data_IF_599216701518
#
_entry.id   IF_599216701518
#
_cell.length_a   1.000
_cell.length_b   1.000
_cell.length_c   1.000
_cell.angle_alpha   90.00
_cell.angle_beta   90.00
_cell.angle_gamma   90.00
#
_symmetry.space_group_name_H-M   'P 1'
#
loop_
_entity.id
_entity.type
_entity.pdbx_description
1 polymer ?
#
# COMPACT_ATOMS: atom_id res chain seq x y z
N UNK A 1 -13.00 -65.16 -17.62
CA UNK A 1 -11.75 -64.36 -18.78
C UNK A 1 -12.04 -62.77 -19.71
N UNK A 2 -13.19 -62.33 -18.49
CA UNK A 2 -13.50 -61.06 -19.26
C UNK A 2 -14.02 -60.00 -17.31
N UNK A 3 -13.06 -59.93 -16.59
CA UNK A 3 -12.96 -58.98 -15.30
C UNK A 3 -11.78 -57.91 -15.46
N UNK A 4 -10.88 -58.18 -16.12
CA UNK A 4 -9.88 -57.41 -16.48
C UNK A 4 -9.65 -56.06 -17.43
N UNK A 5 -10.19 -56.60 -18.79
CA UNK A 5 -10.62 -55.81 -19.81
C UNK A 5 -11.52 -54.59 -19.65
N UNK A 6 -12.32 -54.60 -19.21
CA UNK A 6 -13.76 -54.22 -18.33
C UNK A 6 -13.17 -52.96 -17.40
N UNK A 7 -11.79 -53.32 -16.33
CA UNK A 7 -11.65 -52.25 -15.34
C UNK A 7 -10.05 -51.25 -16.00
N UNK A 8 -9.86 -51.51 -17.43
CA UNK A 8 -8.71 -50.94 -17.96
C UNK A 8 -9.54 -49.84 -19.03
N UNK A 9 -10.28 -50.17 -19.21
CA UNK A 9 -11.46 -49.33 -19.93
C UNK A 9 -11.82 -48.16 -19.32
N UNK A 10 -12.57 -48.39 -18.34
CA UNK A 10 -12.97 -47.41 -16.88
C UNK A 10 -11.88 -46.53 -16.48
N UNK A 11 -10.62 -47.12 -16.61
CA UNK A 11 -9.43 -46.05 -16.05
C UNK A 11 -8.93 -44.91 -16.93
N UNK A 12 -9.43 -45.46 -18.43
CA UNK A 12 -8.84 -44.89 -19.23
C UNK A 12 -9.72 -44.00 -19.91
N UNK A 13 -10.84 -43.71 -19.26
CA UNK A 13 -12.16 -42.57 -19.54
C UNK A 13 -11.64 -41.71 -18.50
N UNK A 14 -11.60 -41.41 -17.72
CA UNK A 14 -11.05 -40.48 -16.48
C UNK A 14 -9.45 -40.01 -16.64
N UNK A 15 -8.51 -40.79 -17.30
CA UNK A 15 -7.47 -40.22 -17.82
C UNK A 15 -7.44 -39.07 -18.57
N UNK A 16 -8.13 -39.55 -20.15
CA UNK A 16 -8.52 -38.77 -21.25
C UNK A 16 -9.42 -37.45 -20.69
N UNK A 17 -10.38 -37.87 -19.89
CA UNK A 17 -11.04 -36.43 -19.42
C UNK A 17 -9.77 -35.75 -18.78
N UNK A 18 -9.34 -35.98 -17.53
CA UNK A 18 -8.73 -35.07 -16.77
C UNK A 18 -7.38 -34.56 -18.14
N UNK A 19 -6.55 -35.59 -18.93
CA UNK A 19 -5.45 -34.63 -19.80
C UNK A 19 -6.43 -33.46 -20.89
N UNK A 20 -7.61 -33.44 -21.33
CA UNK A 20 -8.32 -32.66 -22.05
C UNK A 20 -8.73 -31.51 -21.26
N UNK A 21 -8.75 -31.70 -19.95
CA UNK A 21 -9.09 -30.48 -19.12
C UNK A 21 -7.77 -29.97 -19.03
N UNK A 22 -6.57 -30.32 -18.70
CA UNK A 22 -5.46 -29.47 -18.56
C UNK A 22 -4.50 -29.03 -19.79
N UNK A 23 -5.01 -29.42 -21.01
CA UNK A 23 -4.68 -29.13 -22.31
C UNK A 23 -5.60 -27.80 -22.91
N UNK A 24 -6.92 -27.50 -22.23
CA UNK A 24 -7.97 -26.39 -22.44
C UNK A 24 -7.16 -25.49 -21.47
N UNK A 25 -6.73 -25.93 -20.12
CA UNK A 25 -5.81 -25.10 -19.24
C UNK A 25 -4.79 -23.93 -19.79
N UNK A 26 -3.81 -24.89 -20.37
CA UNK A 26 -2.69 -24.70 -20.77
C UNK A 26 -2.92 -24.28 -22.14
N UNK A 27 -3.46 -24.57 -22.87
CA UNK A 27 -4.20 -23.13 -23.94
C UNK A 27 -4.64 -22.00 -23.32
N UNK A 28 -5.56 -21.78 -22.48
CA UNK A 28 -5.91 -20.64 -21.97
C UNK A 28 -4.86 -19.76 -21.42
N UNK A 29 -3.99 -20.32 -20.85
CA UNK A 29 -2.83 -19.87 -19.94
C UNK A 29 -2.03 -19.27 -20.91
N UNK A 30 -1.25 -20.18 -22.32
CA UNK A 30 -0.52 -19.98 -23.39
C UNK A 30 -1.42 -18.63 -23.94
N UNK A 31 -2.20 -18.26 -24.09
CA UNK A 31 -3.11 -17.39 -25.08
C UNK A 31 -3.16 -16.18 -23.80
N UNK A 32 -2.79 -16.04 -23.26
CA UNK A 32 -3.35 -14.82 -21.93
C UNK A 32 -1.98 -14.46 -21.26
N UNK A 33 -0.81 -14.65 -21.36
CA UNK A 33 0.63 -14.48 -21.31
C UNK A 33 0.60 -13.00 -20.12
N UNK A 34 -0.10 -12.02 -21.36
CA UNK A 34 -0.24 -10.48 -20.53
C UNK A 34 -1.32 -10.48 -19.50
N UNK A 35 -2.22 -11.52 -19.03
CA UNK A 35 -3.16 -11.24 -18.21
C UNK A 35 -2.37 -12.02 -16.73
N UNK A 36 -1.32 -13.11 -17.34
CA UNK A 36 -0.99 -13.33 -16.12
C UNK A 36 0.12 -12.76 -15.54
N UNK A 37 0.93 -11.81 -16.39
CA UNK A 37 2.05 -10.65 -15.75
C UNK A 37 0.82 -9.56 -15.05
N UNK A 38 -0.19 -9.16 -15.46
CA UNK A 38 -1.13 -8.12 -14.82
C UNK A 38 -1.46 -9.22 -13.36
N UNK A 39 -1.70 -9.91 -13.59
CA UNK A 39 -2.25 -10.81 -12.05
C UNK A 39 -1.44 -11.29 -11.04
N UNK A 40 -0.30 -11.20 -11.43
CA UNK A 40 1.14 -11.41 -10.72
C UNK A 40 1.67 -10.17 -10.02
N UNK A 41 1.15 -9.41 -11.06
CA UNK A 41 1.82 -7.86 -10.81
C UNK A 41 0.82 -7.23 -9.41
N UNK A 42 -0.18 -7.51 -9.14
CA UNK A 42 -1.31 -7.50 -8.23
C UNK A 42 -1.19 -7.84 -7.27
N UNK A 43 -0.87 -9.75 -7.24
CA UNK A 43 -0.36 -9.83 -6.19
C UNK A 43 0.64 -9.70 -5.26
N UNK A 44 2.02 -8.93 -6.23
CA UNK A 44 2.52 -8.20 -5.57
C UNK A 44 2.24 -7.16 -4.56
N UNK A 45 1.65 -6.20 -5.55
CA UNK A 45 1.10 -5.32 -4.98
C UNK A 45 0.44 -5.29 -3.92
N UNK A 46 -0.49 -6.53 -3.73
CA UNK A 46 -1.33 -7.16 -2.60
C UNK A 46 -0.36 -7.14 -1.47
N UNK A 47 0.78 -8.09 -1.40
CA UNK A 47 1.56 -8.53 -0.90
C UNK A 47 2.41 -7.58 -0.02
N UNK A 48 2.91 -6.63 -0.88
CA UNK A 48 3.65 -5.64 -0.67
C UNK A 48 2.81 -4.33 0.88
N UNK A 49 1.20 -3.78 -0.07
CA UNK A 49 0.46 -3.29 1.21
C UNK A 49 0.36 -4.11 1.89
N UNK A 50 0.18 -5.88 2.22
CA UNK A 50 -0.04 -6.50 3.51
C UNK A 50 0.97 -6.14 4.29
N UNK A 51 2.08 -7.05 3.80
CA UNK A 51 3.53 -6.25 4.54
C UNK A 51 3.58 -5.15 5.27
N UNK A 52 3.47 -3.82 4.44
CA UNK A 52 3.22 -2.32 5.17
C UNK A 52 1.91 -1.76 6.25
N UNK A 53 1.16 -2.55 5.98
CA UNK A 53 -0.09 -1.88 6.52
C UNK A 53 -0.37 -2.76 8.05
N UNK A 54 0.43 -3.90 8.19
CA UNK A 54 0.28 -5.05 9.20
C UNK A 54 0.57 -4.67 10.42
N UNK A 55 1.57 -3.45 10.49
CA UNK A 55 2.11 -2.60 11.24
C UNK A 55 1.08 -1.68 11.97
N UNK A 56 0.35 -1.17 11.59
CA UNK A 56 -0.84 0.35 11.83
C UNK A 56 -1.51 -0.20 12.38
N UNK A 57 -1.79 -1.26 12.85
CA UNK A 57 -2.45 -1.36 13.99
C UNK A 57 -2.26 -1.59 15.58
N UNK A 58 -0.76 -1.90 15.31
CA UNK A 58 -0.11 -1.16 16.80
C UNK A 58 0.27 -0.02 17.12
N UNK A 59 0.08 1.02 16.21
CA UNK A 59 -0.15 2.53 16.12
C UNK A 59 -1.14 3.11 16.63
N UNK A 60 -2.26 2.41 17.23
CA UNK A 60 -3.26 2.60 17.37
C UNK A 60 -3.44 3.68 19.10
N UNK A 61 -3.24 4.85 19.16
CA UNK A 61 -2.58 5.26 20.94
C UNK A 61 -4.06 4.85 21.50
N UNK A 62 -3.96 4.56 22.56
CA UNK A 62 -5.44 4.18 23.26
C UNK A 62 -5.24 5.38 24.12
N UNK A 63 -4.45 6.14 23.90
CA UNK A 63 -5.14 7.36 25.37
C UNK A 63 -5.98 8.41 24.60
N UNK A 64 -5.95 8.75 23.19
CA UNK A 64 -6.15 9.71 22.18
C UNK A 64 -7.31 9.01 21.30
N UNK A 65 -6.98 7.89 21.23
CA UNK A 65 -7.99 6.75 20.07
C UNK A 65 -7.61 7.40 18.79
N UNK A 66 -6.74 8.03 18.87
CA UNK A 66 -6.00 8.35 17.14
C UNK A 66 -4.72 7.43 17.06
N UNK A 67 -4.28 8.00 16.31
CA UNK A 67 -2.83 7.02 15.75
C UNK A 67 -1.69 7.86 15.67
N UNK A 68 -0.65 7.25 16.10
CA UNK A 68 0.35 7.64 16.31
C UNK A 68 1.78 7.03 15.27
N UNK A 69 2.72 8.30 14.83
CA UNK A 69 3.76 7.69 14.07
C UNK A 69 4.24 6.12 14.79
N UNK A 70 5.16 5.74 13.84
CA UNK A 70 6.28 4.85 14.01
C UNK A 70 7.18 5.43 15.39
N UNK A 71 8.51 4.36 15.59
CA UNK A 71 9.12 4.98 16.74
C UNK A 71 10.40 6.28 16.77
N UNK A 72 10.30 6.18 14.82
CA UNK A 72 11.03 7.07 14.60
C UNK A 72 10.84 8.63 14.93
N UNK A 73 12.01 9.37 15.05
CA UNK A 73 11.84 10.99 15.51
C UNK A 73 10.98 12.10 14.12
N UNK A 74 12.10 12.08 13.29
CA UNK A 74 11.66 12.09 12.02
C UNK A 74 10.38 12.48 11.65
N UNK A 75 9.36 11.38 11.66
CA UNK A 75 8.32 11.85 11.11
C UNK A 75 7.28 12.54 11.88
N UNK A 76 7.60 12.86 13.20
CA UNK A 76 7.07 13.66 13.82
C UNK A 76 7.05 15.24 13.60
N UNK A 77 8.26 15.50 13.16
CA UNK A 77 8.86 16.92 12.69
C UNK A 77 7.74 17.31 11.73
N UNK A 78 7.56 16.15 10.48
CA UNK A 78 6.90 16.23 8.84
C UNK A 78 5.37 16.41 9.39
N UNK A 79 5.11 15.35 10.17
CA UNK A 79 3.54 15.48 11.15
C UNK A 79 3.30 17.16 11.68
N UNK A 80 3.98 17.48 12.17
CA UNK A 80 3.98 18.68 12.71
C UNK A 80 3.62 20.17 11.69
N UNK A 81 4.65 19.70 10.87
CA UNK A 81 4.38 20.78 9.85
C UNK A 81 3.53 20.65 8.66
N UNK A 82 3.09 19.55 8.61
CA UNK A 82 1.60 18.91 7.42
C UNK A 82 0.29 19.27 8.92
N UNK A 83 0.07 19.23 9.85
CA UNK A 83 -0.81 19.80 10.39
C UNK A 83 -0.62 21.61 10.19
N UNK A 84 -0.01 21.96 10.20
CA UNK A 84 0.42 23.39 10.27
C UNK A 84 0.02 23.73 9.18
N UNK A 85 0.25 23.09 8.14
CA UNK A 85 0.32 23.50 6.45
C UNK A 85 -1.88 23.25 6.34
N UNK A 86 -1.84 22.06 6.74
CA UNK A 86 -3.30 21.82 6.70
C UNK A 86 -4.42 23.04 7.42
N UNK A 87 -4.38 23.50 8.61
CA UNK A 87 -4.78 24.45 9.41
C UNK A 87 -4.20 26.13 8.72
N UNK A 88 -3.12 26.59 8.47
CA UNK A 88 -2.82 27.89 7.60
C UNK A 88 -2.56 27.58 6.27
N UNK A 89 -2.74 26.73 5.62
CA UNK A 89 -2.32 26.95 4.02
C UNK A 89 -1.34 26.86 3.75
N UNK A 90 -0.03 27.34 4.41
CA UNK A 90 1.31 27.18 4.03
C UNK A 90 2.06 26.96 5.30
N UNK A 91 3.48 26.63 4.79
CA UNK A 91 4.94 26.26 5.98
C UNK A 91 4.96 27.39 6.60
N UNK A 92 4.96 27.84 7.53
CA UNK A 92 5.75 28.96 8.52
C UNK A 92 7.33 29.19 7.54
N UNK A 93 7.51 30.39 7.33
CA UNK A 93 9.07 30.38 7.17
C UNK A 93 10.12 30.37 8.10
N UNK A 94 9.55 30.82 9.35
CA UNK A 94 10.39 30.39 10.75
C UNK A 94 9.62 29.65 11.93
N UNK A 95 10.57 28.68 12.12
CA UNK A 95 9.76 27.44 13.32
C UNK A 95 10.50 27.95 14.28
N UNK A 96 9.77 28.50 15.37
CA UNK A 96 10.42 28.93 16.45
C UNK A 96 10.54 27.90 17.52
N UNK A 97 9.41 26.83 17.21
CA UNK A 97 9.77 25.80 18.09
C UNK A 97 10.96 24.43 17.81
N UNK A 98 12.07 25.06 17.06
CA UNK A 98 13.48 24.10 16.76
C UNK A 98 14.23 25.26 17.11
N UNK A 99 14.96 24.75 17.62
CA UNK A 99 16.65 25.37 18.06
C UNK A 99 16.25 27.02 19.07
N UNK A 100 15.02 26.53 19.66
CA UNK A 100 14.95 27.98 20.97
C UNK A 100 16.31 28.30 21.55
N UNK A 101 16.31 29.46 21.63
CA UNK A 101 15.20 30.78 21.51
C UNK A 101 15.48 31.21 20.01
N UNK A 102 16.30 30.88 19.19
CA UNK A 102 16.66 31.65 17.83
C UNK A 102 15.58 30.97 16.70
N UNK A 103 15.64 30.11 16.83
CA UNK A 103 14.36 29.50 15.88
C UNK A 103 14.90 28.87 14.82
N UNK A 104 14.16 28.59 13.65
CA UNK A 104 14.74 27.84 12.37
C UNK A 104 13.86 28.10 10.96
N UNK A 105 14.56 28.51 10.16
CA UNK A 105 14.18 28.83 8.95
C UNK A 105 13.82 27.65 7.90
N UNK A 106 12.41 27.15 8.07
CA UNK A 106 12.31 26.37 7.08
C UNK A 106 11.96 26.58 5.56
N UNK A 107 13.08 27.33 4.98
CA UNK A 107 13.54 26.99 3.84
C UNK A 107 14.94 26.17 3.33
N UNK A 108 15.38 26.19 4.69
CA UNK A 108 17.02 24.88 4.33
C UNK A 108 16.35 23.84 4.65
N UNK A 109 15.16 23.31 4.79
CA UNK A 109 14.76 21.83 4.88
C UNK A 109 14.35 21.53 3.65
N UNK A 110 13.76 20.15 3.68
CA UNK A 110 12.73 19.38 2.91
C UNK A 110 11.26 19.85 2.94
N UNK A 111 10.54 20.60 1.86
CA UNK A 111 9.40 20.91 2.34
C UNK A 111 8.02 19.96 1.61
N UNK A 112 8.80 18.82 0.49
CA UNK A 112 7.94 18.24 0.19
C UNK A 112 7.34 17.25 0.51
N UNK A 113 7.89 16.58 1.78
CA UNK A 113 6.58 15.40 2.77
C UNK A 113 6.14 16.00 3.11
N UNK A 114 5.90 17.28 4.07
CA UNK A 114 4.98 17.79 4.45
C UNK A 114 3.71 18.03 4.08
N UNK A 115 4.26 18.98 2.75
CA UNK A 115 2.93 19.32 1.86
C UNK A 115 2.06 18.07 0.67
N UNK A 116 3.31 17.06 0.74
CA UNK A 116 2.85 15.70 -0.07
C UNK A 116 1.87 15.04 1.11
N UNK A 117 1.98 15.05 2.34
CA UNK A 117 1.27 14.52 3.90
C UNK A 117 0.02 15.14 3.73
N UNK A 118 0.27 16.64 3.78
CA UNK A 118 -0.76 17.41 3.92
C UNK A 118 -2.29 17.56 2.42
N UNK A 119 -1.46 17.61 1.64
CA UNK A 119 -2.46 17.08 0.23
C UNK A 119 -2.92 15.99 0.19
N UNK A 120 -2.37 14.93 0.52
CA UNK A 120 -2.82 13.21 0.62
C UNK A 120 -3.98 13.32 1.78
N UNK A 121 -3.77 14.59 2.78
CA UNK A 121 -4.89 14.24 3.64
C UNK A 121 -5.94 15.20 3.50
N UNK A 122 -5.54 16.04 2.47
CA UNK A 122 -6.99 16.59 2.11
C UNK A 122 -7.98 16.01 0.80
N UNK A 123 -7.10 15.01 0.10
CA UNK A 123 -7.60 14.06 -0.74
C UNK A 123 -8.48 13.02 0.18
N UNK A 124 -7.58 12.29 0.96
CA UNK A 124 -8.80 11.38 1.69
C UNK A 124 -9.74 11.85 2.49
N UNK A 125 -9.47 13.29 2.80
CA UNK A 125 -10.70 13.77 3.42
C UNK A 125 -12.02 14.63 3.00
N UNK A 126 -11.90 14.34 1.57
CA UNK A 126 -12.85 14.07 0.57
C UNK A 126 -14.11 13.04 0.48
N UNK A 127 -13.38 11.96 0.64
CA UNK A 127 -13.85 10.92 0.84
C UNK A 127 -14.62 10.54 2.39
N UNK A 128 -14.36 10.66 3.17
CA UNK A 128 -14.54 10.46 4.68
C UNK A 128 -14.17 11.77 5.49
N UNK A 129 -14.97 12.31 6.16
CA UNK A 129 -14.58 13.15 7.56
C UNK A 129 -14.20 12.88 8.72
N UNK A 130 -14.34 11.39 8.49
CA UNK A 130 -13.40 10.56 10.17
C UNK A 130 -12.02 10.50 10.11
N UNK A 131 -11.21 10.95 8.67
CA UNK A 131 -9.92 10.82 8.80
C UNK A 131 -9.33 12.01 9.08
N UNK A 132 -8.41 12.10 10.03
CA UNK A 132 -7.27 13.15 10.30
C UNK A 132 -6.02 12.93 10.07
N UNK A 133 -5.22 14.16 10.14
CA UNK A 133 -3.62 13.91 9.45
C UNK A 133 -2.83 12.92 10.12
N UNK A 134 -3.08 12.14 11.01
CA UNK A 134 -2.08 11.35 11.61
C UNK A 134 -2.30 10.32 10.65
N UNK A 135 -3.56 9.88 10.86
CA UNK A 135 -4.08 8.96 10.03
C UNK A 135 -3.58 8.72 8.15
N UNK A 136 -3.74 9.96 7.47
CA UNK A 136 -2.69 10.27 6.37
C UNK A 136 -1.41 9.79 6.44
N UNK A 137 -0.66 10.91 7.36
CA UNK A 137 0.76 10.49 7.45
C UNK A 137 1.27 9.00 7.67
N UNK A 138 0.50 8.08 8.67
CA UNK A 138 0.74 6.78 8.65
C UNK A 138 0.48 5.76 7.44
N UNK A 139 -0.52 5.79 6.21
CA UNK A 139 -1.10 5.31 4.90
C UNK A 139 -0.72 5.81 3.65
N UNK A 140 0.22 7.17 4.14
CA UNK A 140 0.96 7.59 3.33
C UNK A 140 2.07 6.52 2.18
N UNK A 141 3.21 6.67 3.67
CA UNK A 141 4.05 5.38 2.67
C UNK A 141 3.45 4.19 2.22
N UNK A 142 2.33 3.64 2.57
CA UNK A 142 1.63 2.42 1.96
C UNK A 142 1.15 2.75 0.76
N UNK A 143 0.54 3.44 0.68
CA UNK A 143 -0.05 4.15 -1.13
C UNK A 143 0.83 4.37 -1.39
N UNK A 144 1.86 5.03 -1.42
CA UNK A 144 3.18 5.88 -2.61
C UNK A 144 3.95 4.36 -2.43
N UNK A 145 4.41 3.21 -1.60
CA UNK A 145 4.92 2.31 -1.84
C UNK A 145 4.48 1.54 -3.06
N UNK A 146 2.64 1.10 -3.01
CA UNK A 146 2.24 0.40 -3.65
C UNK A 146 2.15 1.30 -5.17
N UNK A 147 1.62 2.59 -5.66
CA UNK A 147 2.48 3.38 -6.72
C UNK A 147 3.69 2.97 -6.99
N UNK A 148 4.84 3.32 -6.26
CA UNK A 148 5.75 2.70 -6.34
C UNK A 148 6.42 1.59 -7.40
N UNK A 149 5.83 0.53 -6.44
CA UNK A 149 6.04 -0.87 -7.02
C UNK A 149 4.96 -1.09 -8.77
N UNK A 150 4.10 -0.49 -8.51
CA UNK A 150 3.74 -0.79 -10.32
C UNK A 150 4.59 0.23 -11.17
N UNK A 151 5.02 1.10 -10.73
CA UNK A 151 6.07 1.60 -11.65
C UNK A 151 7.30 1.42 -12.00
N UNK A 152 7.85 0.52 -10.88
CA UNK A 152 9.19 -0.90 -11.12
C UNK A 152 8.83 -1.24 -12.34
N UNK A 153 7.91 -1.69 -12.55
CA UNK A 153 7.34 -2.42 -13.71
C UNK A 153 7.34 -2.59 -15.28
N UNK A 154 7.22 -1.03 -15.13
CA UNK A 154 6.88 -0.43 -16.33
C UNK A 154 8.41 0.48 -17.00
#
# INVERSE_FOLDING_TARGET
>A
MGNEDEKEEDKEEPEKIIEARKAVLKKFLKRRKELFYVVALFLIVLVAVFVRSSNISGLRDITTGTYTLGPDLDPFLFLRWAKYIVNNGLLMSHDSMRYVPLGYDTAFETKVLPYSIAYFYKLLHIFSKSVNVEFAAIVFPVVWFAIATIFFFF
#
